data_IF_369405579862
#
_entry.id   IF_369405579862
#
_cell.length_a   1.000
_cell.length_b   1.000
_cell.length_c   1.000
_cell.angle_alpha   90.00
_cell.angle_beta   90.00
_cell.angle_gamma   90.00
#
_symmetry.space_group_name_H-M   'P 1'
#
loop_
_entity.id
_entity.type
_entity.pdbx_description
1 polymer ?
#
# COMPACT_ATOMS: atom_id res chain seq x y z
N UNK A 1 -57.10 -27.68 6.53
CA UNK A 1 -56.14 -28.93 6.62
C UNK A 1 -55.34 -28.48 5.04
N UNK A 2 -53.93 -28.05 4.39
CA UNK A 2 -53.11 -28.55 5.49
C UNK A 2 -51.47 -27.78 5.28
N UNK A 3 -50.89 -27.34 6.07
CA UNK A 3 -49.51 -26.66 5.51
C UNK A 3 -48.37 -27.83 4.90
N UNK A 4 -48.05 -27.00 3.66
CA UNK A 4 -46.51 -28.35 3.47
C UNK A 4 -45.59 -28.22 4.13
N UNK A 5 -44.99 -29.39 4.32
CA UNK A 5 -44.41 -30.10 5.12
C UNK A 5 -42.75 -29.17 4.93
N UNK A 6 -42.07 -28.95 6.26
CA UNK A 6 -40.70 -28.74 6.43
C UNK A 6 -40.01 -30.49 6.05
N UNK A 7 -39.10 -30.48 5.31
CA UNK A 7 -37.84 -31.22 4.78
C UNK A 7 -37.43 -31.61 5.86
N UNK A 8 -37.40 -32.66 6.44
CA UNK A 8 -36.59 -33.12 7.84
C UNK A 8 -35.48 -33.72 7.34
N UNK A 9 -34.02 -33.45 6.68
CA UNK A 9 -32.94 -33.90 6.80
C UNK A 9 -32.58 -34.76 7.42
N UNK A 10 -32.32 -35.94 7.21
CA UNK A 10 -31.72 -36.38 8.61
C UNK A 10 -30.54 -36.27 8.95
N UNK A 11 -30.09 -35.67 10.07
CA UNK A 11 -28.74 -35.62 10.82
C UNK A 11 -28.24 -36.78 11.28
N UNK A 12 -27.75 -37.40 10.06
CA UNK A 12 -26.97 -38.60 9.92
C UNK A 12 -25.55 -38.40 11.59
N UNK A 13 -25.87 -38.08 12.43
CA UNK A 13 -24.45 -38.17 12.87
C UNK A 13 -23.39 -39.02 13.06
N UNK A 14 -22.15 -38.31 12.58
CA UNK A 14 -21.20 -39.10 12.61
C UNK A 14 -21.00 -40.66 13.75
N UNK A 15 -20.76 -41.92 13.61
CA UNK A 15 -20.56 -42.69 14.57
C UNK A 15 -19.60 -42.64 15.20
N UNK A 16 -19.50 -43.23 16.70
CA UNK A 16 -18.83 -43.39 17.47
C UNK A 16 -17.44 -44.29 17.17
N UNK A 17 -15.98 -43.74 17.09
CA UNK A 17 -15.08 -44.35 16.75
C UNK A 17 -14.13 -45.03 17.87
N UNK A 18 -13.05 -45.76 17.73
CA UNK A 18 -12.40 -46.51 18.13
C UNK A 18 -11.01 -46.00 18.01
N UNK A 19 -10.51 -45.20 19.22
CA UNK A 19 -9.26 -44.59 19.44
C UNK A 19 -8.03 -45.79 20.28
N UNK A 20 -6.68 -45.15 19.89
CA UNK A 20 -5.68 -46.14 20.49
C UNK A 20 -5.60 -44.98 21.90
N UNK A 21 -5.65 -45.16 23.01
CA UNK A 21 -4.96 -44.55 24.42
C UNK A 21 -4.48 -44.96 25.22
N UNK A 22 -3.28 -44.32 25.97
CA UNK A 22 -1.87 -44.43 26.08
C UNK A 22 -2.60 -44.95 27.63
N UNK A 23 -3.34 -43.94 28.58
CA UNK A 23 -3.73 -43.86 29.88
C UNK A 23 -5.40 -44.64 30.18
N UNK A 24 -5.71 -45.37 29.24
CA UNK A 24 -6.92 -46.13 28.98
C UNK A 24 -6.82 -47.60 29.59
N UNK A 25 -7.82 -47.96 30.35
CA UNK A 25 -8.01 -49.48 30.53
C UNK A 25 -8.34 -49.80 29.13
N UNK A 26 -7.34 -51.07 29.08
CA UNK A 26 -6.82 -51.97 27.41
C UNK A 26 -6.98 -51.12 25.93
N UNK A 27 -5.99 -50.03 26.58
CA UNK A 27 -5.33 -48.75 25.69
C UNK A 27 -6.03 -48.54 24.27
N UNK A 28 -7.16 -48.47 24.26
CA UNK A 28 -8.63 -47.76 23.34
C UNK A 28 -9.71 -47.64 24.55
N UNK A 29 -10.19 -46.34 23.94
CA UNK A 29 -11.59 -45.76 23.96
C UNK A 29 -12.44 -45.77 22.92
N UNK A 30 -13.39 -45.52 23.31
CA UNK A 30 -14.43 -44.97 22.24
C UNK A 30 -15.32 -43.80 22.38
N UNK A 31 -15.58 -42.98 21.44
CA UNK A 31 -15.83 -41.39 21.28
C UNK A 31 -17.06 -41.46 21.34
N UNK A 32 -17.84 -40.35 21.88
CA UNK A 32 -19.32 -39.64 21.51
C UNK A 32 -19.63 -39.73 20.12
N UNK A 33 -20.68 -39.82 19.18
CA UNK A 33 -21.17 -39.48 18.06
C UNK A 33 -20.48 -38.07 17.58
N UNK A 34 -19.85 -37.73 16.67
CA UNK A 34 -19.29 -37.10 16.48
C UNK A 34 -17.80 -36.64 16.97
N UNK A 35 -17.40 -37.33 17.77
CA UNK A 35 -15.81 -37.52 18.44
C UNK A 35 -14.75 -37.54 17.69
N UNK A 36 -13.68 -37.22 17.93
CA UNK A 36 -12.23 -37.51 17.45
C UNK A 36 -11.15 -38.30 17.88
N UNK A 37 -10.26 -38.98 16.96
CA UNK A 37 -9.01 -39.36 17.98
C UNK A 37 -8.31 -38.32 17.76
N UNK A 38 -6.82 -38.44 18.98
CA UNK A 38 -5.85 -37.81 18.70
C UNK A 38 -4.80 -38.18 19.32
N UNK A 39 -3.54 -37.36 19.16
CA UNK A 39 -1.75 -37.86 19.27
C UNK A 39 -1.34 -36.89 19.23
N UNK A 40 -0.88 -36.56 20.23
CA UNK A 40 0.24 -35.78 20.48
C UNK A 40 1.81 -36.09 21.18
N UNK A 41 2.71 -35.61 20.65
CA UNK A 41 3.96 -35.42 21.30
C UNK A 41 4.61 -33.84 21.69
N UNK A 42 5.33 -33.86 22.91
CA UNK A 42 5.35 -32.56 23.57
C UNK A 42 6.76 -33.03 24.33
N UNK A 43 7.36 -31.82 24.27
CA UNK A 43 8.96 -31.78 25.01
C UNK A 43 8.79 -31.20 26.25
N UNK A 44 9.09 -32.41 27.06
CA UNK A 44 9.00 -31.85 29.02
C UNK A 44 10.32 -32.02 29.17
N UNK A 45 10.88 -31.30 29.79
CA UNK A 45 12.14 -31.35 30.56
C UNK A 45 13.38 -31.82 29.67
N UNK A 46 13.49 -31.90 28.18
CA UNK A 46 14.36 -32.12 26.97
C UNK A 46 13.61 -33.82 27.07
N UNK A 47 12.60 -34.21 27.25
CA UNK A 47 12.52 -35.83 26.69
C UNK A 47 11.06 -35.85 26.07
N UNK A 48 10.57 -36.20 24.80
CA UNK A 48 9.57 -36.39 24.01
C UNK A 48 8.46 -37.31 25.04
N UNK A 49 7.54 -37.01 25.35
CA UNK A 49 6.18 -37.55 25.67
C UNK A 49 5.23 -37.85 24.78
N UNK A 50 4.51 -38.44 24.42
CA UNK A 50 3.86 -38.91 23.78
C UNK A 50 2.37 -39.60 24.54
N UNK A 51 1.25 -38.80 23.71
CA UNK A 51 -0.27 -38.79 24.42
C UNK A 51 -0.76 -39.02 23.50
N UNK A 52 -1.69 -40.21 23.25
CA UNK A 52 -2.73 -40.74 22.27
C UNK A 52 -4.25 -40.91 23.34
N UNK A 53 -5.43 -40.55 22.67
CA UNK A 53 -6.58 -40.62 23.37
C UNK A 53 -7.80 -40.41 22.80
N UNK A 54 -9.11 -40.54 23.17
CA UNK A 54 -10.34 -39.52 22.68
C UNK A 54 -10.94 -38.49 23.05
N UNK A 55 -11.07 -37.65 22.00
CA UNK A 55 -11.76 -36.30 21.64
C UNK A 55 -13.45 -36.33 21.53
N UNK A 56 -13.95 -35.38 22.53
CA UNK A 56 -15.51 -35.53 22.73
C UNK A 56 -15.70 -33.78 22.46
N UNK A 57 -16.92 -34.20 21.05
CA UNK A 57 -17.23 -32.59 20.50
C UNK A 57 -16.94 -31.26 21.09
N UNK A 58 -17.60 -31.32 22.06
CA UNK A 58 -17.21 -30.30 23.28
C UNK A 58 -15.90 -30.06 23.55
N UNK A 59 -15.18 -30.64 23.36
CA UNK A 59 -13.15 -30.69 23.48
C UNK A 59 -12.57 -30.14 22.59
N UNK A 60 -13.49 -29.79 21.40
CA UNK A 60 -12.12 -29.92 19.96
C UNK A 60 -13.51 -28.57 19.26
N UNK A 61 -14.59 -27.45 20.24
CA UNK A 61 -15.46 -26.65 19.58
C UNK A 61 -14.29 -25.23 19.47
N UNK A 62 -14.19 -25.39 18.08
CA UNK A 62 -13.23 -24.42 18.18
C UNK A 62 -11.62 -24.58 17.51
N UNK A 63 -11.30 -25.54 16.40
CA UNK A 63 -10.48 -26.50 16.12
C UNK A 63 -9.15 -25.97 16.68
N UNK A 64 -9.08 -25.40 17.76
CA UNK A 64 -7.50 -24.72 18.46
C UNK A 64 -7.36 -25.91 19.54
N UNK A 65 -7.94 -26.93 19.95
CA UNK A 65 -7.29 -28.11 20.10
C UNK A 65 -5.94 -29.06 19.38
N UNK A 66 -6.58 -28.85 18.38
CA UNK A 66 -5.48 -30.00 17.31
C UNK A 66 -4.70 -28.86 16.65
N UNK A 67 -4.43 -27.67 17.31
CA UNK A 67 -3.27 -27.07 17.08
C UNK A 67 -2.05 -27.41 17.77
N UNK A 68 -0.77 -27.35 17.19
CA UNK A 68 0.64 -27.48 17.83
C UNK A 68 1.55 -26.16 17.86
N UNK A 69 2.55 -26.27 18.64
CA UNK A 69 3.44 -25.08 18.59
C UNK A 69 4.42 -25.86 17.93
N UNK A 70 5.51 -24.25 17.21
CA UNK A 70 6.65 -25.31 16.76
C UNK A 70 7.63 -25.41 17.79
N UNK A 71 8.16 -26.61 17.12
CA UNK A 71 9.27 -27.06 18.35
C UNK A 71 9.20 -27.79 19.39
N UNK A 72 8.04 -27.40 20.02
CA UNK A 72 7.45 -27.26 21.70
C UNK A 72 6.31 -28.64 21.47
N UNK A 73 5.20 -28.66 20.60
CA UNK A 73 4.38 -29.30 20.44
C UNK A 73 3.75 -29.77 19.18
N UNK A 74 3.23 -31.34 19.27
CA UNK A 74 2.93 -31.40 17.27
C UNK A 74 1.40 -32.81 18.04
N UNK A 75 0.40 -32.13 17.87
CA UNK A 75 -0.90 -32.18 18.31
C UNK A 75 -1.45 -32.91 16.37
N UNK A 76 -2.01 -34.09 16.00
CA UNK A 76 -3.00 -34.19 15.26
C UNK A 76 -4.47 -35.06 15.79
N UNK A 77 -5.45 -34.48 15.07
CA UNK A 77 -6.71 -34.62 15.11
C UNK A 77 -7.03 -35.59 13.91
N UNK A 78 -8.03 -36.72 14.15
CA UNK A 78 -8.50 -37.70 12.77
C UNK A 78 -9.65 -38.38 12.99
N UNK A 79 -10.63 -38.79 12.09
CA UNK A 79 -12.00 -39.34 12.20
C UNK A 79 -12.23 -40.17 11.86
N UNK A 80 -11.50 -41.68 11.98
CA UNK A 80 -10.96 -43.08 11.47
C UNK A 80 -10.69 -44.00 12.61
N UNK A 81 -11.82 -44.79 12.70
CA UNK A 81 -10.85 -46.08 13.74
C UNK A 81 -8.98 -46.55 13.48
N UNK A 82 -9.23 -45.98 14.83
CA UNK A 82 -7.76 -46.19 15.40
C UNK A 82 -6.34 -45.42 14.37
N UNK A 83 -7.12 -44.55 14.06
CA UNK A 83 -6.29 -43.27 13.15
C UNK A 83 -5.23 -42.60 13.81
N UNK A 84 -5.26 -42.68 15.01
CA UNK A 84 -4.19 -42.20 16.12
C UNK A 84 -3.00 -42.84 16.12
N UNK A 85 -2.99 -44.69 16.00
CA UNK A 85 -1.79 -45.34 15.94
C UNK A 85 -0.49 -44.90 14.89
N UNK A 86 -0.14 -43.58 15.06
CA UNK A 86 0.91 -43.18 14.44
C UNK A 86 1.97 -42.60 14.99
N UNK A 87 2.96 -42.11 14.79
CA UNK A 87 4.32 -42.02 15.62
C UNK A 87 4.47 -40.69 14.78
N UNK A 88 4.58 -39.75 16.23
CA UNK A 88 4.68 -38.35 15.52
C UNK A 88 5.76 -37.58 16.16
N UNK A 89 6.59 -36.98 15.11
CA UNK A 89 8.41 -36.48 15.82
C UNK A 89 8.44 -35.23 15.74
N UNK A 90 9.11 -34.51 16.94
CA UNK A 90 9.20 -32.91 16.73
C UNK A 90 10.37 -32.77 15.72
N UNK A 91 10.74 -32.13 15.24
CA UNK A 91 11.70 -31.36 14.36
C UNK A 91 12.31 -30.48 15.60
N UNK A 92 13.52 -31.33 15.88
CA UNK A 92 14.55 -31.35 16.86
C UNK A 92 15.48 -30.62 15.82
N UNK A 93 15.38 -29.19 15.36
CA UNK A 93 16.28 -28.36 15.10
C UNK A 93 17.57 -28.73 15.15
N UNK A 94 18.05 -29.50 14.70
CA UNK A 94 19.67 -29.51 14.78
C UNK A 94 19.86 -29.35 13.38
N UNK A 95 20.36 -28.77 13.00
CA UNK A 95 21.28 -28.30 11.65
C UNK A 95 21.94 -29.32 11.76
N UNK A 96 21.34 -30.88 10.72
CA UNK A 96 22.42 -31.68 10.47
C UNK A 96 22.20 -31.30 9.01
N UNK A 97 23.52 -30.61 8.37
CA UNK A 97 23.96 -30.98 6.93
C UNK A 97 24.56 -32.28 7.10
N UNK A 98 24.00 -32.82 6.24
CA UNK A 98 23.95 -34.20 5.71
C UNK A 98 23.13 -35.61 5.13
N UNK A 99 22.25 -34.47 4.29
CA UNK A 99 22.09 -35.45 2.66
C UNK A 99 22.70 -34.83 1.50
N UNK A 100 23.55 -35.26 0.94
CA UNK A 100 24.23 -34.53 0.07
C UNK A 100 23.89 -34.38 -1.00
N UNK A 101 23.58 -33.16 -1.76
CA UNK A 101 23.45 -33.02 -3.02
C UNK A 101 24.57 -33.52 -3.71
N UNK A 102 24.36 -34.63 -4.06
CA UNK A 102 25.24 -35.21 -5.32
C UNK A 102 26.16 -34.11 -6.02
N UNK A 103 27.16 -34.09 -6.03
CA UNK A 103 27.98 -32.69 -6.83
C UNK A 103 27.79 -32.36 -8.04
N UNK A 104 26.72 -33.66 -8.68
CA UNK A 104 26.49 -33.12 -9.94
C UNK A 104 25.63 -31.54 -9.79
N UNK A 105 24.31 -31.12 -8.49
CA UNK A 105 23.81 -30.25 -8.34
C UNK A 105 24.03 -28.88 -8.23
N UNK A 106 25.32 -28.74 -7.81
CA UNK A 106 25.89 -27.43 -7.59
C UNK A 106 26.48 -27.52 -8.63
N UNK A 107 27.50 -28.05 -9.21
CA UNK A 107 27.93 -27.37 -10.95
C UNK A 107 26.46 -26.82 -12.19
N UNK A 108 25.80 -27.98 -12.12
CA UNK A 108 24.62 -27.28 -12.73
C UNK A 108 24.40 -26.13 -12.36
N UNK A 109 23.60 -25.54 -11.03
CA UNK A 109 23.29 -24.54 -10.52
C UNK A 109 24.04 -23.07 -11.13
N UNK A 110 25.48 -23.47 -10.83
CA UNK A 110 26.11 -22.83 -11.12
C UNK A 110 26.63 -22.36 -12.59
N UNK A 111 26.05 -23.34 -13.45
CA UNK A 111 26.31 -23.41 -14.91
C UNK A 111 25.07 -22.76 -15.61
N UNK A 112 24.03 -22.32 -14.96
CA UNK A 112 22.61 -21.91 -15.32
C UNK A 112 22.27 -20.53 -14.44
N UNK A 113 22.21 -20.41 -13.36
CA UNK A 113 22.73 -18.85 -12.51
C UNK A 113 23.43 -18.18 -13.30
N UNK A 114 24.37 -18.22 -13.36
CA UNK A 114 25.87 -17.96 -13.78
C UNK A 114 26.05 -16.80 -15.06
N UNK A 115 25.35 -17.59 -16.05
CA UNK A 115 24.88 -17.20 -17.44
C UNK A 115 23.37 -16.34 -17.16
N UNK A 116 22.51 -16.86 -16.48
CA UNK A 116 20.95 -16.03 -16.85
C UNK A 116 21.61 -14.55 -15.89
N UNK A 117 22.51 -14.78 -14.73
CA UNK A 117 22.54 -13.51 -14.14
C UNK A 117 23.26 -12.41 -15.12
N UNK A 118 24.27 -13.00 -15.65
CA UNK A 118 25.12 -12.22 -16.93
C UNK A 118 24.12 -11.49 -17.74
N UNK A 119 23.43 -12.52 -18.32
CA UNK A 119 22.15 -11.82 -19.43
C UNK A 119 21.55 -11.04 -18.80
N UNK A 120 20.79 -10.72 -17.44
CA UNK A 120 19.85 -9.89 -16.70
C UNK A 120 21.13 -8.52 -16.39
N UNK A 121 22.03 -8.87 -16.31
CA UNK A 121 23.23 -8.11 -16.24
C UNK A 121 23.43 -6.61 -17.71
N UNK A 122 23.63 -7.90 -18.64
CA UNK A 122 23.66 -7.27 -20.01
C UNK A 122 22.37 -6.87 -20.18
N UNK A 123 21.31 -7.04 -20.37
CA UNK A 123 19.84 -6.72 -20.55
C UNK A 123 19.83 -5.57 -19.91
N UNK A 124 20.09 -4.96 -18.32
CA UNK A 124 19.90 -3.91 -17.65
C UNK A 124 21.01 -2.89 -18.12
N UNK A 125 22.19 -3.44 -18.58
CA UNK A 125 22.98 -2.61 -18.75
C UNK A 125 22.67 -2.10 -20.47
N UNK A 126 21.76 -2.59 -21.67
CA UNK A 126 21.79 -2.48 -22.53
C UNK A 126 20.38 -1.69 -22.53
N UNK A 127 19.80 -2.03 -21.63
CA UNK A 127 18.41 -1.44 -21.65
C UNK A 127 18.80 0.26 -21.43
N UNK A 128 19.60 0.63 -20.12
CA UNK A 128 20.54 1.58 -19.50
C UNK A 128 21.33 2.14 -20.67
N UNK A 129 22.08 1.84 -21.31
CA UNK A 129 22.50 1.95 -22.58
C UNK A 129 21.90 2.66 -24.25
N UNK A 130 20.61 1.58 -24.59
CA UNK A 130 19.90 2.49 -25.29
C UNK A 130 18.55 3.47 -24.59
N UNK A 131 18.42 3.77 -23.17
CA UNK A 131 18.04 5.30 -22.81
C UNK A 131 19.02 6.32 -22.34
N UNK A 132 20.79 5.45 -22.42
CA UNK A 132 21.40 6.61 -22.47
C UNK A 132 21.53 7.34 -24.09
N UNK A 133 21.46 6.52 -25.19
CA UNK A 133 21.51 6.95 -26.67
C UNK A 133 20.54 7.32 -26.61
N UNK A 134 18.82 6.63 -26.18
CA UNK A 134 17.72 7.71 -26.74
C UNK A 134 17.76 9.23 -26.18
N UNK A 135 18.54 9.17 -24.80
CA UNK A 135 18.39 10.61 -24.25
C UNK A 135 19.53 11.05 -24.69
N UNK A 136 20.67 10.62 -25.12
CA UNK A 136 21.62 11.71 -26.03
C UNK A 136 21.75 11.53 -27.26
N UNK A 137 20.34 11.04 -28.01
CA UNK A 137 19.78 11.09 -29.35
C UNK A 137 18.77 12.47 -29.22
N UNK A 138 17.92 12.41 -28.00
CA UNK A 138 17.39 13.23 -27.46
C UNK A 138 18.07 15.01 -27.56
N UNK A 139 18.86 14.37 -27.10
CA UNK A 139 20.13 15.80 -26.36
C UNK A 139 20.51 16.22 -28.03
N UNK A 140 21.39 15.12 -28.76
CA UNK A 140 21.88 15.88 -30.00
C UNK A 140 21.07 16.60 -31.16
N UNK A 141 19.72 15.83 -30.93
CA UNK A 141 18.59 16.32 -31.78
C UNK A 141 17.96 17.53 -31.44
N UNK A 142 18.17 18.29 -30.41
CA UNK A 142 18.18 19.78 -29.56
C UNK A 142 18.99 20.72 -30.17
N UNK A 143 20.34 20.46 -30.09
CA UNK A 143 21.58 21.89 -30.81
C UNK A 143 21.03 21.79 -32.13
N UNK A 144 20.23 23.06 -32.53
CA UNK A 144 20.50 24.31 -32.86
C UNK A 144 20.05 25.33 -32.41
N UNK A 145 20.72 26.54 -32.58
CA UNK A 145 20.89 27.21 -31.63
C UNK A 145 20.49 28.65 -31.33
N UNK A 146 19.35 29.01 -30.36
CA UNK A 146 19.98 30.57 -29.78
C UNK A 146 19.35 30.64 -28.00
N UNK A 147 21.29 31.04 -27.70
CA UNK A 147 21.23 31.53 -26.25
C UNK A 147 20.44 32.67 -25.41
N UNK A 148 20.42 33.59 -24.78
CA UNK A 148 21.28 32.74 -23.48
C UNK A 148 20.56 32.57 -22.25
N UNK A 149 21.07 32.58 -20.64
CA UNK A 149 20.96 32.58 -19.82
C UNK A 149 20.30 32.09 -18.68
N UNK A 150 20.34 31.19 -17.94
CA UNK A 150 19.81 30.93 -16.39
C UNK A 150 20.55 29.44 -16.24
N UNK A 151 21.60 29.52 -16.11
CA UNK A 151 22.39 28.07 -16.00
C UNK A 151 22.63 28.10 -14.47
N UNK A 152 22.04 28.52 -13.75
CA UNK A 152 22.36 28.39 -12.25
C UNK A 152 21.32 28.05 -11.17
N UNK A 153 21.26 26.77 -10.78
CA UNK A 153 20.26 25.92 -10.02
C UNK A 153 19.65 24.84 -10.69
N UNK A 154 19.95 23.81 -10.70
CA UNK A 154 18.97 22.65 -10.56
C UNK A 154 19.50 21.05 -11.43
N UNK A 155 20.24 20.21 -10.27
CA UNK A 155 20.80 18.84 -11.30
C UNK A 155 19.33 18.02 -11.82
N UNK A 156 19.97 17.40 -13.00
CA UNK A 156 19.03 16.69 -13.66
C UNK A 156 18.45 15.70 -13.07
N UNK A 157 18.72 15.36 -11.80
CA UNK A 157 18.64 14.31 -11.04
C UNK A 157 17.59 13.74 -10.01
N UNK A 158 16.78 14.95 -9.70
CA UNK A 158 16.11 14.43 -8.43
C UNK A 158 14.23 14.71 -9.47
N UNK A 159 13.71 13.26 -8.62
CA UNK A 159 12.05 13.26 -9.04
C UNK A 159 11.70 14.76 -8.16
N UNK A 160 10.02 14.97 -8.27
CA UNK A 160 9.36 15.99 -8.15
C UNK A 160 8.89 16.12 -6.73
N UNK A 161 8.93 14.88 -5.87
CA UNK A 161 8.42 14.40 -4.84
C UNK A 161 9.57 15.11 -4.24
N UNK A 162 11.30 14.55 -4.35
CA UNK A 162 12.21 14.66 -3.56
C UNK A 162 12.66 16.63 -3.51
N UNK A 163 12.08 17.27 -4.83
CA UNK A 163 11.97 18.66 -4.73
C UNK A 163 11.31 19.32 -4.25
N UNK A 164 9.64 18.84 -3.88
CA UNK A 164 9.08 19.00 -2.76
C UNK A 164 9.27 18.85 -1.48
N UNK A 165 9.88 17.94 -1.25
CA UNK A 165 10.71 17.24 0.18
C UNK A 165 11.39 18.38 0.45
N UNK A 166 12.56 18.96 -0.19
CA UNK A 166 13.94 19.40 0.37
C UNK A 166 13.19 20.51 0.40
N UNK A 167 12.43 21.34 -0.21
CA UNK A 167 11.72 22.63 0.54
C UNK A 167 11.66 23.04 1.47
N UNK A 168 10.75 21.82 1.98
CA UNK A 168 10.40 21.83 2.75
C UNK A 168 10.59 21.82 4.59
N UNK A 169 11.68 21.42 4.33
CA UNK A 169 13.20 20.91 5.37
C UNK A 169 14.05 22.12 5.85
N UNK A 170 13.89 23.59 4.67
CA UNK A 170 14.34 24.49 5.14
C UNK A 170 13.60 25.87 5.98
N UNK A 171 13.29 25.36 7.05
CA UNK A 171 13.13 26.36 8.28
C UNK A 171 12.29 27.76 8.20
N UNK A 172 11.60 28.30 7.04
CA UNK A 172 11.03 29.54 6.85
C UNK A 172 9.60 29.36 5.63
N UNK A 173 9.19 28.66 5.35
CA UNK A 173 7.89 28.58 4.48
C UNK A 173 7.62 27.51 3.48
N UNK A 174 6.48 26.88 3.51
CA UNK A 174 5.70 26.04 2.81
C UNK A 174 5.59 25.79 1.17
N UNK A 175 6.56 26.21 0.64
CA UNK A 175 6.53 26.42 -0.74
C UNK A 175 7.67 26.94 -1.15
N UNK A 176 8.14 27.20 -2.70
CA UNK A 176 9.54 27.62 -3.21
C UNK A 176 9.30 29.22 -3.13
N UNK A 177 10.22 29.90 -2.85
CA UNK A 177 10.40 30.96 -2.93
C UNK A 177 9.62 31.96 -4.01
N UNK A 178 9.19 32.94 -3.59
CA UNK A 178 8.31 33.54 -4.24
C UNK A 178 8.38 34.34 -6.01
N UNK A 179 9.94 34.04 -5.87
CA UNK A 179 10.67 34.51 -7.32
C UNK A 179 10.27 33.19 -8.84
N UNK A 180 10.34 32.06 -7.55
CA UNK A 180 10.36 30.74 -8.60
C UNK A 180 8.92 30.50 -9.22
N UNK A 181 7.82 31.41 -8.44
CA UNK A 181 6.62 30.97 -8.59
C UNK A 181 5.78 31.65 -9.16
N UNK A 182 6.67 32.38 -10.15
CA UNK A 182 6.51 33.56 -11.17
C UNK A 182 6.48 32.84 -13.15
N UNK A 183 7.21 31.32 -13.05
CA UNK A 183 7.60 30.96 -14.68
C UNK A 183 7.34 29.23 -14.83
N UNK A 184 6.23 29.10 -13.09
CA UNK A 184 5.95 27.35 -13.58
C UNK A 184 5.01 27.24 -14.57
N UNK A 185 4.13 28.12 -14.88
CA UNK A 185 2.80 27.97 -15.41
C UNK A 185 3.46 28.20 -17.38
N UNK A 186 4.62 28.90 -17.20
CA UNK A 186 4.85 28.34 -18.77
C UNK A 186 5.50 27.05 -19.71
N UNK A 187 6.22 26.89 -18.29
CA UNK A 187 6.84 25.51 -18.40
C UNK A 187 6.03 24.13 -18.06
N UNK A 188 4.79 24.27 -18.01
CA UNK A 188 3.93 23.05 -18.04
C UNK A 188 3.30 22.95 -19.53
N UNK A 189 3.10 21.79 -19.91
CA UNK A 189 2.55 21.36 -21.12
C UNK A 189 0.77 20.72 -20.80
N UNK A 190 0.02 21.65 -20.90
CA UNK A 190 -1.60 20.94 -19.98
C UNK A 190 -1.95 19.49 -21.63
N UNK A 191 -2.63 18.73 -20.84
CA UNK A 191 -2.92 17.64 -21.47
C UNK A 191 -4.06 17.47 -21.71
N UNK A 192 -4.94 16.74 -20.49
CA UNK A 192 -6.60 16.58 -20.78
C UNK A 192 -7.17 17.07 -19.07
N UNK A 193 -8.29 17.53 -20.19
CA UNK A 193 -9.36 17.76 -18.91
C UNK A 193 -9.95 17.44 -18.73
N UNK A 194 -9.95 17.34 -16.83
CA UNK A 194 -9.98 16.02 -15.92
C UNK A 194 -11.12 16.32 -14.87
N UNK A 195 -11.82 17.46 -14.98
CA UNK A 195 -12.75 17.98 -14.31
C UNK A 195 -13.43 18.98 -14.25
N UNK A 196 -14.49 19.81 -14.58
CA UNK A 196 -14.73 21.09 -14.56
C UNK A 196 -15.55 21.83 -13.28
N UNK A 197 -15.09 22.18 -12.47
CA UNK A 197 -16.04 22.53 -11.08
C UNK A 197 -16.49 23.77 -11.03
N UNK A 198 -17.16 24.35 -10.25
CA UNK A 198 -17.55 25.11 -9.92
C UNK A 198 -16.81 26.83 -10.15
N UNK A 199 -16.22 26.95 -9.97
CA UNK A 199 -14.61 28.00 -9.94
C UNK A 199 -13.44 27.35 -10.80
N UNK A 200 -14.15 26.76 -11.84
CA UNK A 200 -12.78 26.19 -13.10
C UNK A 200 -12.28 25.14 -13.37
N UNK A 201 -11.64 25.17 -14.11
CA UNK A 201 -11.41 23.34 -14.96
C UNK A 201 -9.82 23.15 -14.07
N UNK A 202 -9.81 21.47 -14.14
CA UNK A 202 -8.93 21.05 -13.81
C UNK A 202 -8.26 20.41 -14.45
N UNK A 203 -7.22 20.65 -15.24
CA UNK A 203 -6.68 20.06 -15.92
C UNK A 203 -5.34 19.04 -15.41
N UNK A 204 -4.87 17.95 -16.49
CA UNK A 204 -3.91 17.18 -16.31
C UNK A 204 -2.60 17.91 -17.10
N UNK A 205 -1.35 18.59 -16.41
CA UNK A 205 -0.33 18.79 -17.32
C UNK A 205 0.95 18.01 -16.86
N UNK A 206 1.81 17.83 -17.62
CA UNK A 206 3.10 17.42 -17.58
C UNK A 206 4.36 18.72 -17.31
N UNK A 207 4.80 18.43 -16.28
CA UNK A 207 5.86 19.36 -15.81
C UNK A 207 6.86 18.94 -15.46
N UNK A 208 8.27 18.61 -16.54
CA UNK A 208 9.13 17.88 -16.31
C UNK A 208 9.65 16.81 -16.10
N UNK A 209 8.26 16.29 -16.74
CA UNK A 209 8.13 14.82 -17.18
C UNK A 209 6.77 14.09 -16.46
N UNK A 210 6.76 14.74 -15.15
CA UNK A 210 5.80 14.42 -13.73
C UNK A 210 4.50 14.90 -14.11
N UNK A 211 3.10 14.32 -14.14
CA UNK A 211 2.07 14.47 -14.05
C UNK A 211 1.50 15.24 -13.01
N UNK A 212 0.62 16.48 -13.18
CA UNK A 212 0.55 17.64 -12.48
C UNK A 212 -1.10 18.19 -12.42
N UNK A 213 -1.65 18.47 -11.65
CA UNK A 213 -2.62 18.58 -11.01
C UNK A 213 -3.32 20.52 -11.71
N UNK A 214 -3.71 20.82 -12.57
CA UNK A 214 -3.68 22.36 -12.94
C UNK A 214 -5.20 23.00 -13.02
N UNK A 215 -5.57 23.46 -12.12
CA UNK A 215 -6.97 24.27 -11.71
C UNK A 215 -6.91 25.56 -12.46
N UNK A 216 -7.60 25.68 -13.28
CA UNK A 216 -7.18 27.20 -14.53
C UNK A 216 -8.75 28.00 -13.98
N UNK A 217 -8.39 28.79 -13.38
CA UNK A 217 -9.60 29.98 -12.99
C UNK A 217 -9.90 31.13 -14.07
N UNK A 218 -10.48 31.88 -14.47
CA UNK A 218 -10.92 33.25 -15.13
C UNK A 218 -10.63 34.10 -14.45
N UNK A 219 -10.33 34.91 -15.07
CA UNK A 219 -9.50 36.26 -14.64
C UNK A 219 -10.78 36.92 -13.71
N UNK A 220 -12.33 36.60 -13.83
CA UNK A 220 -13.47 36.89 -12.99
C UNK A 220 -13.05 36.12 -11.78
N UNK A 221 -12.57 35.32 -11.38
CA UNK A 221 -12.84 34.57 -10.10
C UNK A 221 -11.97 34.95 -9.61
N UNK A 222 -11.12 35.92 -9.70
CA UNK A 222 -9.36 35.86 -8.90
C UNK A 222 -9.70 36.01 -7.49
N UNK A 223 -10.39 36.11 -6.96
CA UNK A 223 -10.88 36.17 -5.77
C UNK A 223 -11.05 35.10 -5.03
N UNK A 224 -11.76 34.12 -5.59
CA UNK A 224 -11.56 32.66 -5.15
C UNK A 224 -10.12 31.77 -5.19
N UNK A 225 -9.34 32.08 -6.49
CA UNK A 225 -8.61 31.67 -6.72
C UNK A 225 -7.28 32.18 -5.58
N UNK A 226 -7.62 33.40 -5.42
CA UNK A 226 -6.51 33.91 -4.24
C UNK A 226 -6.96 33.74 -2.90
N UNK A 227 -8.10 33.19 -2.51
CA UNK A 227 -8.57 32.65 -1.05
C UNK A 227 -8.13 31.12 -1.42
N UNK A 228 -7.79 30.31 -2.62
CA UNK A 228 -7.58 29.19 -2.05
C UNK A 228 -6.03 28.58 -2.33
N UNK A 229 -5.46 29.96 -2.99
CA UNK A 229 -3.87 29.93 -2.91
C UNK A 229 -3.07 30.22 -1.66
N UNK A 230 -3.82 31.52 -1.00
CA UNK A 230 -3.64 31.97 0.16
C UNK A 230 -3.73 30.71 1.24
N UNK A 231 -4.93 29.65 1.29
CA UNK A 231 -5.02 28.81 2.50
C UNK A 231 -3.81 27.63 1.86
N UNK A 232 -3.46 27.17 0.61
CA UNK A 232 -2.59 25.91 0.44
C UNK A 232 -1.15 26.86 0.65
N UNK A 233 -0.46 28.13 0.62
CA UNK A 233 0.35 29.12 1.05
C UNK A 233 0.51 29.15 3.00
N UNK A 234 -0.47 28.36 3.45
CA UNK A 234 -0.33 28.44 4.93
C UNK A 234 0.99 27.70 5.49
N UNK A 235 1.35 28.01 6.18
CA UNK A 235 2.22 27.47 7.16
C UNK A 235 2.17 26.35 8.00
N UNK A 236 2.73 25.20 7.86
CA UNK A 236 2.65 24.16 8.41
C UNK A 236 1.41 23.21 7.95
N UNK A 237 0.73 23.90 6.45
CA UNK A 237 0.02 22.80 6.00
C UNK A 237 0.05 21.51 5.49
N UNK A 238 1.38 21.47 5.28
CA UNK A 238 1.72 20.09 4.28
C UNK A 238 1.50 18.58 5.03
N UNK A 239 1.13 17.90 4.53
CA UNK A 239 0.85 16.74 5.11
C UNK A 239 0.79 15.37 3.99
N UNK A 240 0.74 14.41 4.51
CA UNK A 240 0.98 13.21 3.61
C UNK A 240 -0.86 12.65 3.03
N UNK A 241 -1.61 13.24 4.10
CA UNK A 241 -2.76 13.53 3.82
C UNK A 241 -3.53 14.55 3.20
N UNK A 242 -3.20 15.55 2.69
CA UNK A 242 -3.39 16.99 2.70
C UNK A 242 -2.88 17.24 0.80
N UNK A 243 -3.43 17.54 -0.18
CA UNK A 243 -3.45 17.27 -1.56
C UNK A 243 -2.03 17.96 -1.16
N UNK A 244 -0.77 18.07 -1.94
CA UNK A 244 0.58 18.73 -2.46
C UNK A 244 0.21 19.88 -3.07
N UNK A 245 0.62 20.68 -2.76
CA UNK A 245 0.60 22.47 -3.50
C UNK A 245 1.81 22.23 -4.17
N UNK A 246 1.95 23.17 -5.22
CA UNK A 246 3.05 22.77 -5.78
C UNK A 246 3.41 24.68 -5.83
N UNK A 247 2.52 25.05 -6.55
CA UNK A 247 2.45 26.97 -6.86
C UNK A 247 1.38 27.37 -7.44
N UNK A 248 0.66 28.52 -7.01
CA UNK A 248 -0.14 29.60 -7.56
C UNK A 248 0.74 30.23 -9.02
N UNK A 249 0.08 30.58 -9.75
CA UNK A 249 0.66 31.28 -11.13
C UNK A 249 -0.25 32.12 -12.03
N UNK A 250 0.42 32.77 -12.98
CA UNK A 250 -0.68 33.59 -13.86
C UNK A 250 0.20 33.32 -14.74
N UNK A 251 -0.98 32.82 -16.34
CA UNK A 251 -0.59 32.56 -17.58
C UNK A 251 -1.37 33.20 -18.84
N UNK A 252 -0.50 34.34 -19.53
CA UNK A 252 -1.49 35.08 -20.29
C UNK A 252 -1.20 34.09 -21.59
N UNK A 253 -2.27 33.76 -22.11
CA UNK A 253 -2.86 33.20 -23.57
C UNK A 253 -2.80 33.97 -24.54
N UNK A 254 -2.49 35.39 -25.10
CA UNK A 254 -2.74 36.21 -25.82
C UNK A 254 -3.86 36.97 -25.90
N UNK A 255 -5.11 36.18 -24.81
CA UNK A 255 -6.37 36.95 -25.18
C UNK A 255 -6.93 36.98 -23.72
N UNK A 256 -6.65 36.66 -22.73
CA UNK A 256 -6.82 36.74 -21.84
C UNK A 256 -6.16 35.82 -20.34
N UNK A 257 -6.00 36.24 -19.20
CA UNK A 257 -5.05 35.75 -18.62
C UNK A 257 -6.06 34.94 -17.62
N UNK A 258 -5.18 33.44 -17.38
CA UNK A 258 -5.57 32.32 -16.66
C UNK A 258 -4.98 32.74 -15.31
N UNK A 259 -5.80 32.38 -14.16
CA UNK A 259 -5.03 32.09 -13.00
C UNK A 259 -4.71 30.45 -12.74
N UNK A 260 -3.93 30.13 -12.13
CA UNK A 260 -3.33 28.74 -12.61
C UNK A 260 -3.39 28.35 -10.59
N UNK A 261 -3.39 27.11 -10.17
CA UNK A 261 -2.98 26.30 -9.27
C UNK A 261 -2.39 24.77 -9.52
N UNK A 262 -1.46 24.84 -9.37
CA UNK A 262 -0.55 23.67 -9.75
C UNK A 262 -0.33 22.62 -8.41
N UNK A 263 -1.26 21.41 -8.68
CA UNK A 263 -0.97 20.44 -7.19
C UNK A 263 -0.52 19.15 -8.10
N UNK A 264 -0.07 18.29 -7.19
CA UNK A 264 0.15 16.94 -7.41
C UNK A 264 -0.80 16.16 -8.11
N UNK A 265 -0.78 15.36 -9.15
CA UNK A 265 -1.95 14.83 -9.90
C UNK A 265 -1.84 13.18 -8.97
N UNK A 266 -2.93 12.73 -9.19
CA UNK A 266 -3.50 11.75 -7.99
C UNK A 266 -4.47 10.57 -9.78
N UNK A 267 -3.23 9.42 -10.00
CA UNK A 267 -4.02 8.92 -11.60
C UNK A 267 -5.91 8.11 -10.78
N UNK A 268 -5.89 8.24 -9.70
CA UNK A 268 -7.21 7.40 -9.27
C UNK A 268 -8.50 8.61 -8.90
N UNK A 269 -8.07 9.75 -9.76
CA UNK A 269 -9.08 10.93 -9.42
C UNK A 269 -9.87 11.06 -7.84
N UNK A 270 -10.92 11.57 -8.01
CA UNK A 270 -11.09 11.61 -6.49
C UNK A 270 -12.23 10.27 -6.16
N UNK A 271 -12.12 10.58 -3.97
CA UNK A 271 -12.55 9.30 -3.55
C UNK A 271 -14.28 8.75 -4.30
N UNK A 272 -14.86 9.78 -4.79
CA UNK A 272 -16.14 10.06 -5.65
C UNK A 272 -16.33 8.74 -6.70
N UNK A 273 -14.79 9.03 -7.70
CA UNK A 273 -14.67 8.40 -8.83
C UNK A 273 -13.85 6.98 -8.46
N UNK A 274 -13.44 6.57 -7.75
CA UNK A 274 -12.91 5.76 -7.07
C UNK A 274 -13.69 4.79 -6.24
N UNK A 275 -14.94 5.56 -5.39
CA UNK A 275 -15.66 4.40 -4.94
C UNK A 275 -17.30 4.01 -5.82
N UNK A 276 -16.89 4.71 -7.05
CA UNK A 276 -17.88 4.40 -8.34
C UNK A 276 -17.72 3.33 -8.89
N UNK A 277 -16.28 2.90 -9.16
CA UNK A 277 -15.13 2.38 -9.61
C UNK A 277 -14.75 0.89 -9.43
N UNK A 278 -14.54 1.20 -8.00
CA UNK A 278 -13.50 -0.15 -7.46
C UNK A 278 -14.52 -0.36 -6.21
N UNK A 279 -14.98 -1.98 -5.95
CA UNK A 279 -15.18 -1.90 -4.94
C UNK A 279 -13.99 -2.31 -3.71
N UNK A 280 -14.36 -1.47 -2.45
CA UNK A 280 -13.25 -1.76 -1.11
C UNK A 280 -13.50 -2.74 -0.16
N UNK A 281 -12.22 -3.05 -0.01
CA UNK A 281 -11.83 -4.33 1.03
C UNK A 281 -12.07 -3.70 2.29
N UNK A 282 -12.51 -4.51 3.33
CA UNK A 282 -12.56 -4.05 4.75
C UNK A 282 -10.89 -3.51 5.21
N UNK A 283 -9.89 -4.11 4.56
CA UNK A 283 -9.00 -2.92 5.29
C UNK A 283 -8.49 -1.94 3.73
N UNK A 284 -8.84 -1.79 2.83
CA UNK A 284 -8.54 -0.45 2.22
C UNK A 284 -9.73 0.30 2.75
N UNK A 285 -10.56 0.24 3.13
CA UNK A 285 -11.93 1.25 3.86
C UNK A 285 -11.24 1.63 5.35
N UNK A 286 -10.26 0.60 5.94
CA UNK A 286 -9.93 1.45 7.05
C UNK A 286 -8.88 2.15 7.05
N UNK A 287 -8.21 2.07 5.76
CA UNK A 287 -6.75 2.62 5.27
C UNK A 287 -7.02 3.73 4.48
N UNK A 288 -8.23 4.42 3.74
CA UNK A 288 -9.27 5.40 3.32
C UNK A 288 -9.41 6.09 4.23
N UNK A 289 -10.58 5.50 5.60
CA UNK A 289 -10.77 6.60 6.56
C UNK A 289 -9.87 7.18 7.53
N UNK A 290 -8.74 6.05 8.07
CA UNK A 290 -7.54 6.55 8.70
C UNK A 290 -6.84 7.69 8.00
N UNK A 291 -6.40 7.75 6.97
CA UNK A 291 -6.01 8.87 5.90
C UNK A 291 -6.87 9.87 5.75
N UNK A 292 -8.28 9.92 5.57
CA UNK A 292 -8.81 11.41 5.71
C UNK A 292 -8.92 11.72 7.09
N UNK A 293 -9.20 10.62 8.55
CA UNK A 293 -9.26 11.18 9.89
C UNK A 293 -7.59 12.12 10.18
N UNK A 294 -6.87 11.38 9.36
CA UNK A 294 -5.64 12.17 9.86
C UNK A 294 -5.48 13.70 9.23
N UNK A 295 -5.57 13.34 7.77
CA UNK A 295 -5.49 14.69 7.12
C UNK A 295 -6.52 16.03 7.82
N UNK A 296 -7.70 15.29 8.45
CA UNK A 296 -8.76 16.04 8.76
C UNK A 296 -8.18 16.83 10.03
N UNK A 297 -7.49 15.28 10.88
CA UNK A 297 -6.95 15.96 12.37
C UNK A 297 -5.92 16.84 11.92
N UNK A 298 -5.21 16.94 11.30
CA UNK A 298 -4.13 17.61 10.81
C UNK A 298 -4.12 19.31 10.70
N UNK A 299 -5.23 19.41 9.63
CA UNK A 299 -6.16 20.44 9.47
C UNK A 299 -6.69 21.54 10.75
N UNK A 300 -7.43 20.69 11.26
CA UNK A 300 -7.93 21.35 12.69
C UNK A 300 -6.93 21.24 13.90
N UNK A 301 -5.78 21.04 13.50
CA UNK A 301 -4.82 21.36 14.78
C UNK A 301 -4.54 22.75 14.64
N UNK A 302 -4.33 23.62 16.05
CA UNK A 302 -3.78 24.44 16.40
C UNK A 302 -2.29 24.45 16.31
N UNK A 303 -1.89 25.43 15.03
CA UNK A 303 -0.31 25.53 14.86
C UNK A 303 -0.24 26.75 15.75
N UNK A 304 0.29 26.78 17.05
CA UNK A 304 1.19 27.63 17.71
C UNK A 304 2.00 28.31 16.99
N UNK A 305 2.65 29.10 16.16
CA UNK A 305 4.02 29.50 16.13
C UNK A 305 4.19 30.33 16.78
N UNK A 306 6.07 30.62 16.66
CA UNK A 306 6.80 31.98 17.63
C UNK A 306 6.40 32.60 16.62
N UNK A 307 5.68 33.35 16.06
CA UNK A 307 5.47 34.24 15.24
C UNK A 307 4.10 34.84 15.01
N UNK A 308 3.38 36.09 16.01
CA UNK A 308 2.36 36.72 16.11
C UNK A 308 1.46 36.48 15.11
N UNK A 309 0.91 36.01 14.32
CA UNK A 309 0.06 35.80 13.58
C UNK A 309 -1.14 34.63 14.10
N UNK A 310 -2.16 35.31 14.15
CA UNK A 310 -3.17 34.89 14.83
C UNK A 310 -3.49 33.25 14.61
N UNK A 311 -3.90 32.50 15.51
CA UNK A 311 -4.13 30.64 14.68
C UNK A 311 -5.07 30.54 14.11
N UNK A 312 -4.54 30.20 13.09
CA UNK A 312 -4.95 30.01 11.76
C UNK A 312 -6.12 28.30 11.90
N UNK A 313 -6.94 28.59 12.26
CA UNK A 313 -7.76 27.23 12.19
C UNK A 313 -8.84 27.15 10.91
N UNK A 314 -8.17 26.05 10.16
CA UNK A 314 -8.57 25.93 8.82
C UNK A 314 -9.75 24.98 9.09
N UNK A 315 -11.13 25.33 9.26
CA UNK A 315 -12.11 24.88 9.15
C UNK A 315 -12.72 24.84 8.10
N UNK A 316 -13.04 23.60 7.78
CA UNK A 316 -13.02 22.50 6.41
C UNK A 316 -14.54 22.82 6.21
N UNK A 317 -15.20 23.88 5.92
CA UNK A 317 -16.83 23.98 5.50
C UNK A 317 -17.66 23.85 4.54
N UNK A 318 -16.48 21.85 3.71
CA UNK A 318 -16.92 22.18 2.63
C UNK A 318 -16.52 20.71 2.25
N UNK A 319 -16.22 19.67 3.18
CA UNK A 319 -15.90 18.42 2.69
C UNK A 319 -16.59 17.56 2.42
N UNK A 320 -16.66 16.86 1.29
CA UNK A 320 -17.51 16.15 -0.04
C UNK A 320 -16.77 15.16 -0.32
N UNK A 321 -16.85 13.77 -0.80
CA UNK A 321 -16.39 13.26 -1.81
C UNK A 321 -15.50 13.22 -2.62
N UNK A 322 -15.62 14.18 -3.56
CA UNK A 322 -15.46 15.02 -4.85
C UNK A 322 -14.12 15.79 -4.82
N UNK A 323 -14.21 16.56 -2.90
CA UNK A 323 -12.97 17.21 -2.96
C UNK A 323 -11.42 16.29 -2.15
N UNK A 324 -11.80 14.80 -2.13
CA UNK A 324 -10.90 13.87 -1.66
C UNK A 324 -10.31 13.36 -3.19
N UNK A 325 -8.78 12.99 -2.96
CA UNK A 325 -8.13 12.61 -3.66
C UNK A 325 -7.22 10.93 -3.26
#
# INVERSE_FOLDING_TARGET
>A
IAYPQLLTVPSFLPPALRCVCHLCTNHTCETEPAGACWNSVTLVNGKEERVKSCLTPAQYSGQMFCQGSRNLSKRHCCFTDFCNNVTLHLYSGTARSGDGPGWAGLELALVVVVPCCLLCVAGLLGVLALQSQRCSYRRANKQDPEEPLEDLVMSPDKCLKELIYDMSTSGSGSGLPLLVQRTIARTIVLQECVGKGRFGEVWRGKWRGEDVAVKIFSSREERSWFREAEIYQTIMLRHENILGFIAADNKDNGSWTQLWLVSEYHEHGSLFDYLNRYTVSVEAMVLLASSLASGLAHLHMEIIGTQGRSPTQVSNVGLKRRSLT
#
